data_IF_512855343148
#
_entry.id   IF_512855343148
#
_cell.length_a   1.000
_cell.length_b   1.000
_cell.length_c   1.000
_cell.angle_alpha   90.00
_cell.angle_beta   90.00
_cell.angle_gamma   90.00
#
_symmetry.space_group_name_H-M   'P 1'
#
loop_
_entity.id
_entity.type
_entity.pdbx_description
1 polymer ?
#
# COMPACT_ATOMS: atom_id res chain seq x y z
N UNK A 1 -16.68 11.34 23.89
CA UNK A 1 -15.88 9.62 22.92
C UNK A 1 -16.29 9.77 21.82
N UNK A 2 -17.99 10.14 21.46
CA UNK A 2 -18.64 9.66 19.89
C UNK A 2 -17.95 10.63 19.02
N UNK A 3 -17.14 11.75 19.33
CA UNK A 3 -17.25 12.62 18.08
C UNK A 3 -15.30 11.96 16.98
N UNK A 4 -15.04 11.79 17.58
CA UNK A 4 -13.94 11.28 16.74
C UNK A 4 -14.22 10.22 15.76
N UNK A 5 -14.99 8.68 16.40
CA UNK A 5 -15.61 7.93 14.94
C UNK A 5 -16.68 8.60 14.27
N UNK A 6 -17.28 9.55 14.64
CA UNK A 6 -17.98 10.59 13.61
C UNK A 6 -17.02 10.98 12.52
N UNK A 7 -15.93 11.52 12.91
CA UNK A 7 -15.17 12.27 11.87
C UNK A 7 -14.27 11.94 10.89
N UNK A 8 -13.77 10.27 12.16
CA UNK A 8 -13.04 9.33 11.26
C UNK A 8 -14.28 8.88 10.01
N UNK A 9 -15.31 8.54 10.27
CA UNK A 9 -16.74 8.38 9.05
C UNK A 9 -16.89 9.04 8.44
N UNK A 10 -16.87 10.68 8.71
CA UNK A 10 -16.53 11.21 7.67
C UNK A 10 -15.49 11.96 6.80
N UNK A 11 -14.47 11.23 7.40
CA UNK A 11 -13.09 11.64 6.45
C UNK A 11 -12.92 10.45 5.83
N UNK A 12 -13.35 9.21 5.91
CA UNK A 12 -13.35 7.66 5.85
C UNK A 12 -14.12 7.05 4.89
N UNK A 13 -15.89 7.90 5.36
CA UNK A 13 -16.86 7.29 4.44
C UNK A 13 -17.38 8.65 3.19
N UNK A 14 -17.14 8.08 2.75
CA UNK A 14 -17.97 8.70 1.16
C UNK A 14 -19.28 8.66 1.45
N UNK A 15 -20.22 9.64 1.55
CA UNK A 15 -21.69 9.61 1.59
C UNK A 15 -22.30 8.92 0.74
N UNK A 16 -22.09 7.89 0.48
CA UNK A 16 -23.42 7.20 -0.55
C UNK A 16 -24.02 6.24 0.38
N UNK A 17 -25.45 6.91 0.85
CA UNK A 17 -26.50 5.38 1.00
C UNK A 17 -26.01 4.67 0.29
N UNK A 18 -26.71 3.28 1.29
CA UNK A 18 -26.80 2.11 1.35
C UNK A 18 -27.80 1.87 0.23
N UNK A 19 -27.38 0.97 -1.07
CA UNK A 19 -28.61 0.63 -1.82
C UNK A 19 -28.01 -1.03 -1.19
N UNK A 20 -29.59 -1.31 -0.89
CA UNK A 20 -29.79 -2.92 -0.05
C UNK A 20 -29.82 -3.92 -1.34
N UNK A 21 -28.71 -4.29 -1.68
CA UNK A 21 -28.35 -5.18 -2.77
C UNK A 21 -27.34 -5.87 -2.78
N UNK A 22 -27.60 -7.71 -2.81
CA UNK A 22 -26.57 -8.64 -3.51
C UNK A 22 -25.77 -8.45 -2.58
N UNK A 23 -25.13 -10.23 -2.36
CA UNK A 23 -24.17 -10.94 -1.45
C UNK A 23 -22.83 -11.06 -2.58
N UNK A 24 -22.29 -9.92 -2.73
CA UNK A 24 -20.80 -9.83 -3.99
C UNK A 24 -20.45 -8.51 -3.50
N UNK A 25 -20.36 -7.92 -2.03
CA UNK A 25 -19.57 -6.23 -2.22
C UNK A 25 -19.13 -6.97 -1.06
N UNK A 26 -18.84 -7.46 -0.06
CA UNK A 26 -18.19 -7.90 0.87
C UNK A 26 -16.91 -7.96 1.21
N UNK A 27 -15.61 -8.48 -0.21
CA UNK A 27 -14.41 -8.33 -0.24
C UNK A 27 -14.30 -7.26 -0.87
N UNK A 28 -15.07 -6.84 -1.50
CA UNK A 28 -14.53 -4.93 -1.79
C UNK A 28 -15.06 -3.81 -0.79
N UNK A 29 -15.75 -4.36 -0.07
CA UNK A 29 -16.38 -3.01 0.89
C UNK A 29 -15.20 -3.26 2.17
N UNK A 30 -14.47 -4.78 2.51
CA UNK A 30 -13.67 -4.66 3.56
C UNK A 30 -12.02 -5.06 3.27
N UNK A 31 -11.89 -5.30 2.32
CA UNK A 31 -10.45 -5.86 1.75
C UNK A 31 -10.21 -5.01 1.05
N UNK A 32 -10.59 -3.71 0.82
CA UNK A 32 -10.64 -2.96 -0.15
C UNK A 32 -8.83 -1.70 0.04
N UNK A 33 -8.52 -0.91 -0.49
CA UNK A 33 -7.49 0.09 -0.52
C UNK A 33 -6.81 0.41 0.25
N UNK A 34 -7.91 0.48 1.73
CA UNK A 34 -7.56 0.82 2.96
C UNK A 34 -6.96 -0.24 4.12
N UNK A 35 -6.99 -1.55 3.93
CA UNK A 35 -5.99 -2.45 4.14
C UNK A 35 -4.64 -2.60 3.80
N UNK A 36 -4.53 -2.21 2.35
CA UNK A 36 -3.28 -2.00 1.65
C UNK A 36 -2.33 -0.77 2.40
N UNK A 37 -2.89 0.00 2.69
CA UNK A 37 -2.70 1.23 3.07
C UNK A 37 -2.42 1.04 4.00
N UNK A 38 -2.58 0.08 5.01
CA UNK A 38 -2.36 0.21 6.52
C UNK A 38 -1.28 -0.71 6.61
N UNK A 39 -1.03 -1.73 6.14
CA UNK A 39 -0.59 -2.80 5.69
C UNK A 39 0.70 -2.16 5.23
N UNK A 40 0.74 -1.16 4.18
CA UNK A 40 2.21 -0.24 4.05
C UNK A 40 2.91 0.79 4.62
N UNK A 41 1.86 1.33 5.56
CA UNK A 41 2.40 2.33 6.24
C UNK A 41 2.62 1.44 7.85
N UNK A 42 2.26 0.84 8.53
CA UNK A 42 2.81 -0.25 9.22
C UNK A 42 4.20 -0.99 8.61
N UNK A 43 4.11 -1.44 7.72
CA UNK A 43 5.43 -2.05 6.76
C UNK A 43 6.80 -0.51 6.80
N UNK A 44 6.38 0.57 6.18
CA UNK A 44 7.35 1.83 6.05
C UNK A 44 7.58 2.21 8.04
N UNK A 45 6.79 1.95 8.84
CA UNK A 45 7.12 2.35 10.34
C UNK A 45 7.76 0.75 11.07
N UNK A 46 7.34 0.04 10.84
CA UNK A 46 8.37 -1.28 11.20
C UNK A 46 9.56 -1.18 10.36
N UNK A 47 10.26 -1.08 9.30
CA UNK A 47 11.17 -1.28 8.57
C UNK A 47 12.09 0.09 8.74
N UNK A 48 11.41 1.00 9.47
CA UNK A 48 12.41 2.09 9.85
C UNK A 48 12.86 1.87 11.38
N UNK A 49 12.65 0.83 12.09
CA UNK A 49 13.58 0.35 13.10
C UNK A 49 13.66 -1.17 12.56
N UNK A 50 13.97 -2.16 11.66
CA UNK A 50 14.45 -3.28 11.55
C UNK A 50 14.44 -3.11 9.97
N UNK A 51 15.35 -3.07 9.25
CA UNK A 51 15.38 -3.16 7.69
C UNK A 51 15.83 -4.34 7.14
N UNK A 52 14.70 -4.41 6.52
CA UNK A 52 14.51 -5.28 5.49
C UNK A 52 14.11 -7.05 6.58
N UNK A 53 13.90 -6.56 7.69
CA UNK A 53 13.38 -8.04 8.68
C UNK A 53 11.54 -8.31 7.92
N UNK A 54 10.99 -7.43 7.74
CA UNK A 54 9.67 -7.41 7.66
C UNK A 54 9.27 -8.72 6.99
N UNK A 55 8.67 -10.11 7.80
CA UNK A 55 8.18 -11.13 6.71
C UNK A 55 6.69 -11.57 6.80
N UNK A 56 5.66 -12.07 6.32
CA UNK A 56 4.41 -12.27 6.35
C UNK A 56 4.39 -13.62 6.85
N UNK A 57 5.66 -14.11 7.03
CA UNK A 57 5.25 -15.59 7.94
C UNK A 57 4.56 -15.61 9.21
N UNK A 58 3.33 -16.36 9.39
CA UNK A 58 2.72 -16.22 10.47
C UNK A 58 4.01 -16.04 11.82
N UNK A 59 3.71 -15.62 13.01
CA UNK A 59 3.96 -15.51 14.20
C UNK A 59 5.59 -14.86 14.44
N UNK A 60 6.23 -14.34 12.42
CA UNK A 60 7.05 -13.42 12.47
C UNK A 60 7.02 -12.04 12.97
N UNK A 61 7.75 -11.13 13.72
CA UNK A 61 8.03 -9.78 14.21
C UNK A 61 6.64 -9.05 13.90
N UNK A 62 7.13 -8.83 12.30
CA UNK A 62 6.17 -7.78 11.65
C UNK A 62 4.59 -8.55 11.74
N UNK A 63 4.21 -9.81 11.03
CA UNK A 63 3.09 -10.30 11.47
C UNK A 63 2.53 -10.07 12.51
N UNK A 64 3.31 -10.57 13.86
CA UNK A 64 2.49 -9.78 14.84
C UNK A 64 2.58 -8.22 15.31
N UNK A 65 3.20 -7.49 14.57
CA UNK A 65 3.01 -6.34 15.10
C UNK A 65 1.59 -5.91 13.62
N UNK A 66 1.73 -6.30 12.91
CA UNK A 66 0.65 -5.92 12.10
C UNK A 66 -1.07 -6.05 12.84
N UNK A 67 -1.03 -7.27 13.49
CA UNK A 67 -1.85 -7.78 13.69
C UNK A 67 -2.60 -7.29 15.08
N UNK A 68 -1.20 -6.98 15.69
CA UNK A 68 -1.72 -6.28 17.90
C UNK A 68 -1.86 -4.35 17.27
N UNK A 69 -1.46 -3.96 16.22
CA UNK A 69 -2.11 -2.31 15.49
C UNK A 69 -3.62 -2.72 15.33
N UNK A 70 -3.72 -3.86 14.20
CA UNK A 70 -4.72 -4.14 13.46
C UNK A 70 -5.78 -4.37 14.80
N UNK A 71 -5.88 -5.05 15.49
CA UNK A 71 -6.74 -5.61 16.82
C UNK A 71 -6.92 -4.03 17.94
N UNK A 72 -6.02 -3.44 18.29
CA UNK A 72 -6.07 -1.96 19.06
C UNK A 72 -6.72 -1.27 18.24
N UNK A 73 -6.66 -1.12 16.87
CA UNK A 73 -7.34 -0.02 16.08
C UNK A 73 -9.14 -0.48 15.75
N UNK A 74 -9.36 -1.55 15.77
CA UNK A 74 -10.08 -2.30 15.33
C UNK A 74 -11.30 -3.02 16.74
N UNK A 75 -10.95 -3.53 17.52
CA UNK A 75 -10.97 -4.40 18.50
C UNK A 75 -11.36 -5.75 18.18
N UNK A 76 -11.14 -6.15 17.00
CA UNK A 76 -11.51 -7.37 16.31
C UNK A 76 -10.08 -8.69 16.32
N UNK A 77 -10.97 -9.84 16.82
CA UNK A 77 -9.70 -10.59 16.56
C UNK A 77 -9.53 -12.14 15.97
N UNK A 78 -10.74 -12.81 14.75
CA UNK A 78 -10.59 -14.27 14.43
C UNK A 78 -10.45 -14.23 13.33
N UNK A 79 -11.85 -13.82 12.51
CA UNK A 79 -11.92 -13.75 11.09
C UNK A 79 -11.40 -12.91 10.15
N UNK A 80 -11.03 -11.68 10.53
CA UNK A 80 -10.17 -10.34 9.92
C UNK A 80 -8.78 -10.64 9.85
N UNK A 81 -8.14 -11.97 11.52
CA UNK A 81 -6.62 -12.03 11.04
C UNK A 81 -6.38 -13.01 10.18
N UNK A 82 -7.52 -13.65 9.76
CA UNK A 82 -7.10 -14.57 8.32
C UNK A 82 -6.75 -14.04 7.16
N UNK A 83 -7.60 -12.91 7.24
CA UNK A 83 -8.00 -11.94 5.88
C UNK A 83 -6.54 -10.96 5.96
N UNK A 84 -6.29 -10.39 7.20
CA UNK A 84 -5.22 -9.77 6.93
C UNK A 84 -3.75 -10.98 6.24
N UNK A 85 -3.30 -11.83 7.28
CA UNK A 85 -1.98 -12.85 6.72
C UNK A 85 -2.08 -12.69 5.25
N UNK A 86 -3.43 -13.26 4.87
CA UNK A 86 -3.93 -13.48 3.24
C UNK A 86 -2.72 -11.91 2.54
N UNK A 87 -3.43 -10.60 2.97
CA UNK A 87 -2.91 -9.92 2.45
C UNK A 87 -1.42 -9.26 2.79
N UNK A 88 -0.88 -9.47 4.04
CA UNK A 88 0.02 -9.24 3.87
C UNK A 88 1.38 -10.33 3.00
N UNK A 89 0.74 -11.84 2.87
CA UNK A 89 1.34 -12.65 2.17
C UNK A 89 1.57 -12.02 0.83
N UNK A 90 0.45 -11.40 0.11
CA UNK A 90 0.10 -10.63 -1.52
C UNK A 90 1.34 -9.29 -1.21
N UNK A 91 1.05 -9.11 -0.23
CA UNK A 91 1.91 -7.32 -0.32
C UNK A 91 3.87 -7.47 0.02
N UNK A 92 4.24 -8.53 0.98
CA UNK A 92 5.20 -8.54 1.53
C UNK A 92 6.16 -8.12 0.23
N UNK A 93 6.81 -8.61 -0.56
CA UNK A 93 7.57 -8.68 -1.99
C UNK A 93 7.56 -7.50 -2.23
N UNK A 94 6.04 -7.08 -3.04
CA UNK A 94 5.99 -5.28 -3.71
C UNK A 94 6.37 -4.57 -2.40
N UNK A 95 6.53 -4.54 -1.54
CA UNK A 95 6.85 -3.84 -0.45
C UNK A 95 8.44 -3.73 -0.25
N UNK A 96 8.95 -4.84 -0.23
CA UNK A 96 10.40 -5.00 0.03
C UNK A 96 10.93 -4.23 -1.60
N UNK A 97 10.22 -5.12 -2.44
CA UNK A 97 10.75 -3.95 -3.81
C UNK A 97 10.89 -2.80 -4.31
N UNK A 98 9.44 -2.14 -3.54
CA UNK A 98 9.44 -0.83 -3.62
C UNK A 98 10.41 -0.24 -2.58
N UNK A 99 10.72 -0.49 -1.73
CA UNK A 99 11.42 -0.19 -0.60
C UNK A 99 12.84 0.06 -0.98
N UNK A 100 13.55 -0.83 -1.81
CA UNK A 100 15.05 -1.13 -2.37
C UNK A 100 14.85 -0.51 -3.58
N UNK A 101 13.81 -0.44 -4.39
CA UNK A 101 13.87 0.76 -5.64
C UNK A 101 13.40 2.40 -4.84
N UNK A 102 13.33 2.67 -3.89
CA UNK A 102 13.19 4.00 -3.61
C UNK A 102 14.69 4.21 -2.68
N UNK A 103 14.93 3.18 -2.16
CA UNK A 103 16.29 3.71 -1.84
C UNK A 103 17.30 3.62 -2.53
N UNK A 104 17.66 3.21 -3.79
CA UNK A 104 18.48 3.25 -4.58
C UNK A 104 17.95 4.32 -5.75
N UNK A 105 16.81 5.05 -5.64
CA UNK A 105 16.48 6.10 -6.46
C UNK A 105 16.99 7.50 -5.69
N UNK A 106 16.93 7.47 -4.55
CA UNK A 106 17.58 8.45 -3.51
C UNK A 106 18.71 8.55 -3.00
N UNK A 107 19.39 7.15 -3.11
CA UNK A 107 20.64 7.27 -3.48
C UNK A 107 21.45 8.24 -4.81
N UNK A 108 20.87 7.47 -6.17
CA UNK A 108 21.23 8.26 -7.05
C UNK A 108 21.32 9.53 -7.17
N UNK A 109 20.11 9.90 -7.05
CA UNK A 109 19.43 11.63 -6.74
C UNK A 109 20.57 12.21 -5.96
N UNK A 110 20.82 11.87 -4.29
CA UNK A 110 22.03 12.55 -4.00
C UNK A 110 23.32 12.43 -4.61
N UNK A 111 23.88 11.46 -5.34
CA UNK A 111 24.78 12.01 -6.21
C UNK A 111 24.68 12.64 -7.57
N UNK A 112 23.93 12.58 -7.76
CA UNK A 112 23.65 13.20 -9.00
C UNK A 112 23.53 15.10 -8.05
N UNK A 113 22.50 15.17 -7.31
CA UNK A 113 22.56 16.69 -6.69
C UNK A 113 24.16 17.03 -6.14
N UNK A 114 24.78 15.99 -5.76
CA UNK A 114 26.29 16.34 -5.28
C UNK A 114 27.41 16.45 -6.10
N UNK A 115 27.30 15.74 -7.49
CA UNK A 115 28.25 15.61 -8.22
C UNK A 115 28.25 16.68 -9.74
N UNK A 116 29.37 16.77 -9.81
CA UNK A 116 29.58 17.85 -11.34
C UNK A 116 29.15 17.13 -12.19
N UNK A 117 28.41 18.24 -13.10
CA UNK A 117 27.67 18.21 -14.21
C UNK A 117 28.59 17.68 -15.50
N UNK A 118 29.86 17.24 -15.59
CA UNK A 118 30.69 16.51 -16.05
C UNK A 118 31.85 15.61 -16.03
N UNK A 119 30.79 15.19 -14.72
CA UNK A 119 30.82 13.74 -14.10
C UNK A 119 30.89 12.73 -15.58
N UNK A 120 31.69 11.79 -16.07
CA UNK A 120 31.32 10.84 -17.33
C UNK A 120 30.32 9.42 -16.98
N UNK A 121 30.43 9.36 -15.56
CA UNK A 121 29.00 8.44 -14.61
C UNK A 121 28.14 9.03 -14.86
N UNK A 122 27.55 10.50 -15.03
CA UNK A 122 26.41 10.82 -14.95
C UNK A 122 25.52 10.12 -15.83
N UNK A 123 25.53 9.67 -16.91
CA UNK A 123 24.64 9.69 -17.66
C UNK A 123 23.98 7.96 -17.52
N UNK A 124 25.40 7.31 -16.44
CA UNK A 124 25.30 6.24 -16.40
C UNK A 124 24.05 6.08 -15.25
N UNK A 125 24.35 7.31 -14.04
CA UNK A 125 23.56 7.55 -13.15
C UNK A 125 21.60 7.92 -13.42
N UNK A 126 21.94 8.50 -14.31
CA UNK A 126 20.30 9.39 -15.01
C UNK A 126 20.00 7.85 -15.23
N UNK A 127 20.31 7.19 -16.19
CA UNK A 127 19.80 5.77 -16.63
C UNK A 127 19.66 5.19 -15.82
N UNK A 128 20.32 4.57 -14.58
CA UNK A 128 20.00 3.61 -13.23
C UNK A 128 18.86 4.70 -12.41
N UNK A 129 18.97 5.96 -12.44
CA UNK A 129 17.86 6.46 -11.59
C UNK A 129 16.25 6.28 -12.03
N UNK A 130 16.50 6.69 -12.95
CA UNK A 130 14.95 6.05 -14.69
C UNK A 130 14.72 4.47 -14.28
N UNK A 131 15.67 3.99 -14.36
CA UNK A 131 15.41 2.08 -13.65
C UNK A 131 14.65 1.85 -12.54
N UNK A 132 15.29 2.71 -11.42
CA UNK A 132 14.46 2.43 -10.43
C UNK A 132 13.32 3.13 -10.24
N UNK A 133 13.20 4.20 -10.46
CA UNK A 133 12.01 5.08 -10.45
C UNK A 133 10.56 3.88 -11.29
N UNK A 134 11.15 3.30 -12.55
CA UNK A 134 10.22 2.52 -13.31
C UNK A 134 9.88 1.38 -11.78
N UNK A 135 10.76 0.43 -11.38
CA UNK A 135 10.73 -0.28 -10.49
C UNK A 135 9.87 0.32 -9.00
N UNK A 136 9.76 1.17 -8.73
CA UNK A 136 9.21 1.85 -8.13
C UNK A 136 7.80 1.97 -8.42
N UNK A 137 7.17 2.40 -9.67
CA UNK A 137 5.94 2.22 -10.27
C UNK A 137 5.49 1.23 -10.31
N UNK A 138 6.27 0.06 -10.88
CA UNK A 138 5.63 -1.46 -11.25
C UNK A 138 5.22 -1.93 -9.70
N UNK A 139 6.13 -1.57 -8.61
CA UNK A 139 5.44 -2.02 -7.02
C UNK A 139 4.94 -1.47 -6.88
N UNK A 140 4.48 -0.25 -6.53
CA UNK A 140 3.37 0.65 -6.18
C UNK A 140 2.19 0.22 -6.83
N UNK A 141 2.02 -0.14 -7.91
CA UNK A 141 0.48 -0.67 -8.38
C UNK A 141 -0.02 -1.80 -8.17
N UNK A 142 0.78 -2.00 -7.68
CA UNK A 142 0.60 -3.83 -6.61
C UNK A 142 -0.11 -2.91 -5.38
N UNK A 143 0.84 -2.05 -4.71
CA UNK A 143 0.42 -1.74 -3.31
C UNK A 143 -0.81 -0.67 -3.53
N UNK A 144 -1.09 -0.45 -4.69
CA UNK A 144 -2.50 1.04 -4.11
C UNK A 144 -3.38 -0.03 -5.75
N UNK A 145 -4.04 -0.73 -6.01
CA UNK A 145 -4.54 -0.92 -6.81
C UNK A 145 -5.25 0.35 -7.62
N UNK A 146 -4.84 0.75 -8.80
CA UNK A 146 -5.84 2.21 -9.12
C UNK A 146 -7.10 1.82 -8.60
N UNK A 147 -7.81 2.89 -7.96
CA UNK A 147 -9.14 2.41 -7.91
C UNK A 147 -9.64 3.02 -8.94
N UNK A 148 -10.25 1.88 -10.23
CA UNK A 148 -10.08 1.50 -11.18
C UNK A 148 -11.72 2.45 -11.72
N UNK A 149 -11.34 3.21 -12.13
CA UNK A 149 -13.21 4.06 -12.82
C UNK A 149 -13.52 2.97 -13.16
N UNK A 150 -14.31 2.04 -12.31
CA UNK A 150 -15.32 1.45 -13.03
C UNK A 150 -16.71 2.24 -13.59
N UNK A 151 -16.41 3.47 -14.05
CA UNK A 151 -17.53 4.56 -15.03
C UNK A 151 -17.58 3.00 -15.89
N UNK A 152 -18.80 2.61 -15.77
CA UNK A 152 -19.53 1.85 -16.89
C UNK A 152 -19.95 2.98 -17.92
N UNK A 153 -19.20 2.73 -19.72
CA UNK A 153 -19.62 3.92 -19.95
C UNK A 153 -20.93 3.50 -20.52
N UNK A 154 -22.04 4.72 -20.51
CA UNK A 154 -23.68 4.01 -20.67
C UNK A 154 -23.68 3.44 -21.91
N UNK A 155 -24.72 2.46 -21.70
CA UNK A 155 -25.17 1.62 -22.77
C UNK A 155 -25.67 2.63 -23.80
N UNK A 156 -25.43 2.88 -24.80
CA UNK A 156 -26.11 3.27 -25.83
C UNK A 156 -27.65 2.17 -25.92
N UNK A 157 -28.50 2.81 -25.48
CA UNK A 157 -30.14 2.37 -25.94
C UNK A 157 -30.46 2.92 -27.57
N UNK A 158 -30.24 1.61 -28.13
CA UNK A 158 -30.70 2.22 -30.00
C UNK A 158 -32.03 1.89 -29.60
N UNK A 159 -32.63 3.36 -30.22
CA UNK A 159 -34.04 3.05 -30.49
C UNK A 159 -34.12 2.55 -32.35
#
# INVERSE_FOLDING_TARGET
MNEVVDMLQKVFGDGQIADRGGAQNYEDRFLGPVKNRFIREAFDVFDAYHPGSASSSDGSPFFCFVHKVFEFATGEHDEDKMALGYKLRELISALHGFSRAKAEYWSIELMLNSGDQDDPTRGDLERRQREAKKQMELHQRKLVPALAQKGRPPQKTGK
#
